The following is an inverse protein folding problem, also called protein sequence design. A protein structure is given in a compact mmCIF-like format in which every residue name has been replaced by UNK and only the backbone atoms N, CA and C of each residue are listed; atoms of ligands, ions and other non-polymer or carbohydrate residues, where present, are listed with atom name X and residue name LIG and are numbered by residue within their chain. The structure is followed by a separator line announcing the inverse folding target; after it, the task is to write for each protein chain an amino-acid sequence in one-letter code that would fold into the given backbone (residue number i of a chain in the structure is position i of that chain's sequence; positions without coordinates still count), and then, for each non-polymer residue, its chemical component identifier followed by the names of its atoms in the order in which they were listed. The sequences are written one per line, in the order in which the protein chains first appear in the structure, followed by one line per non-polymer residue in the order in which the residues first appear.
data_IF_517260866813
#
_entry.id   IF_517260866813
#
_cell.length_a   1.000
_cell.length_b   1.000
_cell.length_c   1.000
_cell.angle_alpha   90.00
_cell.angle_beta   90.00
_cell.angle_gamma   90.00
#
_symmetry.space_group_name_H-M   'P 1'
#
loop_
_entity.id
_entity.type
_entity.pdbx_description
1 polymer ?
#
# COMPACT_ATOMS: atom_id res chain seq x y z
N UNK A 1 -30.49 90.50 7.93
CA UNK A 1 -30.75 90.85 6.55
C UNK A 1 -30.94 89.22 5.85
N UNK A 2 -32.02 88.61 5.52
CA UNK A 2 -31.85 87.56 4.41
C UNK A 2 -31.60 86.67 4.47
N UNK A 3 -31.48 85.13 4.22
CA UNK A 3 -32.15 84.38 4.06
C UNK A 3 -32.12 82.87 2.78
N UNK A 4 -32.49 81.74 3.33
CA UNK A 4 -31.86 80.98 2.70
C UNK A 4 -30.84 79.81 3.09
N UNK A 5 -31.07 78.58 3.79
CA UNK A 5 -32.46 77.59 3.90
C UNK A 5 -31.95 77.20 2.41
N UNK A 6 -31.63 75.42 1.80
CA UNK A 6 -32.82 74.67 2.30
C UNK A 6 -31.42 73.57 1.82
N UNK A 7 -31.64 72.80 3.25
CA UNK A 7 -31.38 71.03 3.40
C UNK A 7 -30.59 69.99 2.26
N UNK A 8 -30.52 68.93 2.53
CA UNK A 8 -30.59 67.99 3.32
C UNK A 8 -29.83 67.09 3.77
N UNK A 9 -29.63 66.07 4.92
CA UNK A 9 -29.94 64.30 5.36
C UNK A 9 -27.94 64.31 5.47
N UNK A 10 -27.58 63.51 6.27
CA UNK A 10 -28.77 62.82 7.54
C UNK A 10 -26.53 62.40 8.16
N UNK A 11 -26.81 62.69 9.43
CA UNK A 11 -26.63 62.02 10.87
C UNK A 11 -25.79 60.60 10.87
N UNK A 12 -24.64 60.99 11.50
CA UNK A 12 -23.99 60.73 12.57
C UNK A 12 -24.44 58.93 13.29
N UNK A 13 -23.44 58.69 13.18
CA UNK A 13 -22.56 57.96 14.54
C UNK A 13 -23.38 56.08 15.38
N UNK A 14 -22.58 55.41 15.58
CA UNK A 14 -22.58 54.44 16.63
C UNK A 14 -22.99 53.32 16.53
N UNK A 15 -22.30 52.10 16.51
CA UNK A 15 -22.49 51.45 17.99
C UNK A 15 -21.84 50.15 17.26
N UNK A 16 -20.70 50.05 18.23
CA UNK A 16 -20.12 48.27 18.63
C UNK A 16 -21.18 47.21 18.19
N UNK A 17 -20.82 45.78 18.35
CA UNK A 17 -19.70 45.15 18.08
C UNK A 17 -20.02 43.41 16.95
N UNK A 18 -19.25 42.69 17.20
CA UNK A 18 -19.58 41.38 16.38
C UNK A 18 -19.73 41.54 15.02
N UNK A 19 -19.10 41.10 14.22
CA UNK A 19 -19.12 40.42 12.67
C UNK A 19 -18.08 39.03 12.76
N UNK A 20 -18.19 37.97 13.52
CA UNK A 20 -18.41 36.50 12.40
C UNK A 20 -17.77 37.12 11.15
N UNK A 21 -16.21 36.47 11.74
CA UNK A 21 -15.58 35.65 10.36
C UNK A 21 -15.02 34.46 11.14
N UNK A 22 -16.00 33.59 10.68
CA UNK A 22 -16.23 32.40 10.73
C UNK A 22 -15.65 31.69 9.34
N UNK A 23 -14.17 31.43 9.59
CA UNK A 23 -13.31 31.08 8.12
C UNK A 23 -13.30 29.89 7.87
N UNK A 24 -15.11 29.71 7.30
CA UNK A 24 -14.96 28.41 6.73
C UNK A 24 -13.58 27.52 6.54
N UNK A 25 -12.11 26.63 7.75
CA UNK A 25 -11.51 25.70 7.27
C UNK A 25 -12.37 24.71 6.53
N UNK A 26 -12.47 24.57 5.15
CA UNK A 26 -12.71 22.68 4.38
C UNK A 26 -11.14 22.17 4.91
N UNK A 27 -12.07 20.86 5.75
CA UNK A 27 -11.23 19.95 5.85
C UNK A 27 -10.69 19.23 4.04
N UNK A 28 -9.25 20.43 3.62
CA UNK A 28 -8.84 19.39 2.27
C UNK A 28 -8.33 18.27 2.79
N UNK A 29 -9.19 17.21 2.13
CA UNK A 29 -9.02 15.82 1.94
C UNK A 29 -7.71 15.50 1.25
N UNK A 30 -6.65 15.36 2.04
CA UNK A 30 -5.15 15.04 1.12
C UNK A 30 -5.18 13.96 0.44
N UNK A 31 -5.73 13.76 -0.82
CA UNK A 31 -5.65 12.55 -1.31
C UNK A 31 -3.99 12.35 -1.66
N UNK A 32 -3.54 11.38 -1.34
CA UNK A 32 -2.18 10.95 -1.64
C UNK A 32 -2.19 9.33 -2.92
N UNK A 33 -1.59 10.34 -3.94
CA UNK A 33 -0.93 8.78 -4.91
C UNK A 33 0.30 8.36 -4.88
N UNK A 34 0.87 7.36 -4.68
CA UNK A 34 2.02 7.07 -4.64
C UNK A 34 2.40 5.88 -5.40
N UNK A 35 3.40 5.75 -6.31
CA UNK A 35 3.96 4.16 -6.65
C UNK A 35 4.91 3.70 -5.89
N UNK A 36 4.95 2.51 -5.57
CA UNK A 36 6.02 1.48 -4.94
C UNK A 36 6.56 0.74 -5.61
N UNK A 37 8.00 -0.23 -5.63
CA UNK A 37 8.19 -1.17 -6.67
C UNK A 37 9.30 -1.51 -5.75
N UNK A 38 9.23 -3.18 -5.89
CA UNK A 38 10.02 -4.10 -5.32
C UNK A 38 10.43 -5.21 -5.94
N UNK A 39 11.65 -5.68 -6.05
CA UNK A 39 12.38 -6.48 -6.81
C UNK A 39 12.09 -7.98 -6.62
N UNK A 40 11.98 -8.95 -7.82
CA UNK A 40 12.04 -10.37 -7.40
C UNK A 40 13.35 -11.08 -6.97
N UNK A 41 13.23 -12.33 -6.93
CA UNK A 41 14.93 -12.87 -5.86
C UNK A 41 15.05 -14.27 -6.57
N UNK A 42 16.31 -14.43 -6.72
CA UNK A 42 17.11 -15.97 -6.94
C UNK A 42 17.77 -16.24 -6.20
N UNK A 43 17.50 -17.21 -5.59
CA UNK A 43 19.35 -17.81 -5.02
C UNK A 43 19.94 -18.27 -6.08
N UNK A 44 21.38 -18.11 -5.84
CA UNK A 44 22.42 -18.30 -6.34
C UNK A 44 23.49 -19.54 -5.92
N UNK A 45 23.02 -19.67 -4.61
CA UNK A 45 23.55 -20.31 -4.05
C UNK A 45 23.12 -21.08 -2.52
N UNK A 46 22.94 -22.32 -1.82
CA UNK A 46 22.82 -22.16 -0.17
C UNK A 46 21.45 -23.11 -0.37
N UNK A 47 20.62 -22.86 -1.20
CA UNK A 47 19.37 -23.78 -1.67
C UNK A 47 18.31 -23.97 -0.61
N UNK A 48 18.19 -25.40 -0.46
CA UNK A 48 17.77 -25.56 0.95
C UNK A 48 18.51 -25.94 2.27
N UNK A 49 19.90 -25.70 2.52
CA UNK A 49 20.91 -25.66 3.31
C UNK A 49 20.71 -24.54 4.19
N UNK A 50 19.99 -23.73 3.73
CA UNK A 50 19.52 -22.15 4.43
C UNK A 50 18.58 -22.63 5.34
N UNK A 51 17.91 -23.89 5.61
CA UNK A 51 16.89 -24.27 6.21
C UNK A 51 17.54 -24.59 7.92
N UNK A 52 18.68 -24.59 8.32
CA UNK A 52 19.67 -24.84 8.76
C UNK A 52 20.06 -23.59 9.69
N UNK A 53 20.17 -22.89 10.53
CA UNK A 53 20.79 -21.99 11.23
C UNK A 53 22.64 -21.80 11.10
N UNK A 54 22.73 -22.45 10.35
CA UNK A 54 24.42 -22.88 10.78
C UNK A 54 24.85 -22.17 9.40
N UNK A 55 23.95 -22.83 8.23
CA UNK A 55 24.14 -22.69 6.80
C UNK A 55 23.70 -20.97 5.97
N UNK A 56 24.37 -20.36 5.41
CA UNK A 56 23.90 -19.18 5.06
C UNK A 56 23.55 -19.59 3.04
N UNK A 57 22.46 -18.41 2.64
CA UNK A 57 22.53 -18.84 1.31
C UNK A 57 22.91 -17.37 0.80
N UNK A 58 23.22 -17.64 -0.40
CA UNK A 58 23.72 -16.13 -1.35
C UNK A 58 22.40 -16.15 -2.78
N UNK A 59 21.92 -14.70 -2.79
CA UNK A 59 20.87 -14.50 -3.34
C UNK A 59 20.77 -13.41 -4.27
N UNK A 60 19.93 -12.92 -5.30
CA UNK A 60 20.22 -11.69 -5.23
C UNK A 60 18.61 -11.38 -6.12
N UNK A 61 18.94 -10.04 -6.19
CA UNK A 61 17.64 -9.17 -6.83
C UNK A 61 17.26 -9.44 -8.20
N UNK A 62 16.05 -9.19 -8.66
CA UNK A 62 16.32 -9.51 -10.37
C UNK A 62 15.70 -7.99 -11.00
N UNK A 63 15.99 -7.77 -12.25
CA UNK A 63 14.93 -6.59 -12.63
C UNK A 63 13.82 -7.04 -12.66
N UNK A 64 13.00 -8.32 -13.00
CA UNK A 64 11.88 -8.33 -12.71
C UNK A 64 11.18 -7.87 -11.20
N UNK A 65 9.89 -6.57 -11.29
CA UNK A 65 9.93 -6.04 -10.26
C UNK A 65 8.10 -6.31 -10.16
N UNK A 66 7.51 -6.42 -8.81
CA UNK A 66 6.07 -6.06 -8.15
C UNK A 66 5.82 -4.65 -8.19
N UNK A 67 4.80 -3.57 -8.37
CA UNK A 67 4.40 -2.58 -8.48
C UNK A 67 3.32 -2.30 -7.59
N UNK A 68 3.00 -1.62 -7.19
CA UNK A 68 1.50 -1.11 -6.28
C UNK A 68 1.78 0.31 -6.54
N UNK A 69 0.45 0.71 -6.73
CA UNK A 69 -0.21 2.42 -7.26
C UNK A 69 -0.91 2.52 -5.80
N UNK A 70 -0.96 3.27 -4.74
CA UNK A 70 -1.69 3.40 -3.93
C UNK A 70 -2.22 5.07 -3.83
N UNK A 71 -3.71 4.71 -3.63
CA UNK A 71 -4.68 6.02 -3.56
C UNK A 71 -5.04 6.13 -2.15
N UNK A 72 -4.49 6.78 -1.59
CA UNK A 72 -5.06 6.92 0.01
C UNK A 72 -5.60 8.43 0.88
N UNK A 73 -6.59 8.13 1.13
CA UNK A 73 -7.29 9.71 1.54
C UNK A 73 -7.58 9.64 3.42
N UNK A 74 -7.59 10.36 4.35
CA UNK A 74 -7.87 10.32 5.54
C UNK A 74 -9.27 11.25 5.41
N UNK A 75 -10.38 10.11 6.28
CA UNK A 75 -11.84 9.98 6.07
C UNK A 75 -11.88 10.73 7.80
N UNK A 76 -13.03 11.34 7.65
CA UNK A 76 -13.59 11.80 9.05
C UNK A 76 -15.20 10.60 9.00
N UNK A 77 -15.49 10.30 9.95
CA UNK A 77 -16.46 9.32 10.04
C UNK A 77 -17.16 8.59 9.27
N UNK A 78 -16.32 7.95 8.32
CA UNK A 78 -16.41 6.74 7.97
C UNK A 78 -15.72 5.53 8.47
N UNK A 79 -15.70 4.58 8.01
CA UNK A 79 -15.06 3.14 8.66
C UNK A 79 -13.87 2.91 7.75
N UNK A 80 -12.81 2.17 8.70
CA UNK A 80 -11.72 1.72 7.77
C UNK A 80 -11.49 1.02 6.86
N UNK A 81 -11.23 1.20 5.24
CA UNK A 81 -11.39 0.82 4.50
C UNK A 81 -9.54 0.63 3.85
N UNK A 82 -9.72 -0.84 3.26
CA UNK A 82 -8.42 -1.07 2.77
C UNK A 82 -9.22 -2.12 1.66
N UNK A 83 -8.90 -1.88 0.08
CA UNK A 83 -9.04 -2.26 -1.27
C UNK A 83 -8.04 -2.96 -1.84
N UNK A 84 -7.89 -3.97 -2.10
CA UNK A 84 -6.53 -4.29 -2.91
C UNK A 84 -6.94 -5.11 -4.39
N UNK A 85 -6.27 -4.13 -5.20
CA UNK A 85 -7.10 -4.79 -6.59
C UNK A 85 -5.99 -5.27 -7.69
N UNK A 86 -6.59 -6.23 -8.58
CA UNK A 86 -4.69 -6.94 -9.30
C UNK A 86 -5.49 -6.91 -11.05
N UNK A 87 -5.49 -5.80 -11.36
CA UNK A 87 -6.16 -5.62 -12.75
C UNK A 87 -5.68 -6.44 -14.07
N UNK A 88 -4.45 -7.22 -13.28
CA UNK A 88 -3.88 -8.43 -14.47
C UNK A 88 -4.64 -9.58 -14.39
N UNK A 89 -5.57 -9.43 -13.29
CA UNK A 89 -5.86 -11.50 -13.44
C UNK A 89 -7.50 -11.16 -12.91
N UNK A 90 -8.10 -11.96 -13.79
CA UNK A 90 -9.80 -11.97 -13.68
C UNK A 90 -10.20 -11.74 -12.12
N UNK A 91 -11.43 -11.28 -11.81
CA UNK A 91 -11.83 -11.66 -10.32
C UNK A 91 -10.84 -11.59 -8.88
N UNK A 92 -10.15 -10.19 -9.42
CA UNK A 92 -8.66 -10.20 -8.65
C UNK A 92 -8.81 -8.73 -7.34
N UNK A 93 -10.15 -8.58 -7.15
CA UNK A 93 -10.63 -7.25 -5.92
C UNK A 93 -10.43 -7.56 -4.72
N UNK A 94 -10.28 -7.56 -3.34
CA UNK A 94 -10.18 -7.68 -2.30
C UNK A 94 -10.24 -6.59 -1.58
N UNK A 95 -11.87 -7.09 -0.38
CA UNK A 95 -12.17 -4.88 0.14
C UNK A 95 -12.17 -5.86 1.59
N UNK A 96 -11.37 -4.83 2.41
CA UNK A 96 -11.00 -5.27 3.65
C UNK A 96 -11.83 -3.81 4.49
N UNK A 97 -12.44 -4.26 5.59
CA UNK A 97 -13.00 -3.43 6.67
C UNK A 97 -12.26 -3.44 7.73
N UNK A 98 -11.61 -2.67 8.67
CA UNK A 98 -10.69 -2.61 9.42
C UNK A 98 -11.30 -2.19 10.90
N UNK A 99 -11.92 -3.00 11.88
CA UNK A 99 -12.54 -3.11 12.47
C UNK A 99 -11.68 -2.28 14.36
N UNK A 100 -12.36 -1.81 14.91
CA UNK A 100 -11.12 -1.50 16.56
C UNK A 100 -10.10 -2.44 17.09
N UNK A 101 -10.58 -3.75 16.64
CA UNK A 101 -8.92 -4.62 17.31
C UNK A 101 -8.44 -4.96 16.39
N UNK A 102 -8.16 -3.83 15.43
CA UNK A 102 -7.62 -4.20 14.27
C UNK A 102 -7.45 -5.24 13.57
N UNK A 103 -8.63 -6.07 13.34
CA UNK A 103 -8.99 -7.57 12.54
C UNK A 103 -9.61 -6.75 11.34
N UNK A 104 -9.42 -7.92 10.52
CA UNK A 104 -9.12 -7.69 8.96
C UNK A 104 -10.99 -8.21 8.17
N UNK A 105 -11.39 -7.80 8.17
CA UNK A 105 -12.96 -8.75 7.72
C UNK A 105 -13.03 -8.14 5.92
N UNK A 106 -12.89 -9.22 5.28
CA UNK A 106 -13.42 -9.23 3.76
C UNK A 106 -14.66 -9.40 3.63
N UNK A 107 -15.02 -8.19 2.42
CA UNK A 107 -16.79 -7.77 2.65
C UNK A 107 -16.99 -9.36 0.94
N UNK A 108 -16.17 -9.89 -0.10
CA UNK A 108 -16.93 -10.97 -0.32
C UNK A 108 -16.98 -12.10 0.11
N UNK A 109 -15.76 -12.69 0.59
CA UNK A 109 -15.62 -14.08 0.93
C UNK A 109 -14.30 -14.68 0.56
N UNK A 110 -13.87 -13.51 -0.39
CA UNK A 110 -12.51 -13.38 -1.03
C UNK A 110 -11.04 -13.96 -0.35
N UNK A 111 -11.17 -15.07 -0.63
CA UNK A 111 -9.29 -14.97 0.16
C UNK A 111 -8.37 -15.32 -0.08
N UNK A 112 -7.49 -13.87 0.09
CA UNK A 112 -5.73 -14.17 0.36
C UNK A 112 -4.98 -14.12 0.75
N UNK A 113 -4.52 -15.42 1.27
CA UNK A 113 -4.02 -15.50 2.64
C UNK A 113 -2.59 -14.19 3.06
N UNK A 114 -2.06 -14.01 1.87
CA UNK A 114 -0.92 -13.44 1.91
C UNK A 114 -1.04 -11.58 2.00
N UNK A 115 -2.64 -11.05 1.20
CA UNK A 115 -2.42 -10.25 1.47
C UNK A 115 -3.28 -9.81 2.91
N UNK A 116 -4.18 -10.59 3.13
CA UNK A 116 -5.08 -10.57 4.67
C UNK A 116 -4.06 -10.59 5.88
N UNK A 117 -3.12 -11.22 5.70
CA UNK A 117 -1.87 -11.32 7.07
C UNK A 117 -0.83 -9.77 6.88
N UNK A 118 -0.69 -9.15 5.13
CA UNK A 118 -0.13 -8.15 4.95
C UNK A 118 -0.78 -6.95 5.79
N UNK A 119 -1.99 -6.53 5.29
CA UNK A 119 -2.76 -5.78 5.66
C UNK A 119 -3.35 -5.83 7.05
N UNK A 120 -3.29 -7.10 8.03
CA UNK A 120 -3.15 -7.31 9.44
C UNK A 120 -2.35 -6.82 10.28
N UNK A 121 -1.00 -7.44 9.92
CA UNK A 121 0.16 -6.99 9.92
C UNK A 121 0.77 -5.34 10.11
N UNK A 122 0.59 -4.79 9.09
CA UNK A 122 0.86 -3.61 8.55
C UNK A 122 -0.33 -2.62 9.71
N UNK A 123 -1.63 -3.06 9.77
CA UNK A 123 -2.57 -1.79 10.77
C UNK A 123 -2.29 -2.16 12.48
N UNK A 124 -1.76 -3.30 12.27
CA UNK A 124 -1.58 -3.49 13.75
C UNK A 124 -0.44 -2.91 14.42
N UNK A 125 0.44 -2.71 13.29
CA UNK A 125 1.78 -2.11 13.50
C UNK A 125 1.92 -1.07 13.52
N UNK A 126 1.32 -0.20 12.60
CA UNK A 126 1.39 1.43 12.23
C UNK A 126 0.04 2.09 12.15
N UNK A 127 -1.09 1.40 12.49
CA UNK A 127 -2.26 2.46 11.92
C UNK A 127 -2.55 3.11 13.58
N UNK A 128 -3.59 4.20 12.88
CA UNK A 128 -3.79 5.26 13.69
C UNK A 128 -5.38 5.03 14.44
N UNK A 129 -5.83 5.77 15.12
CA UNK A 129 -7.16 5.72 15.29
C UNK A 129 -7.92 6.39 14.50
N UNK A 130 -7.19 6.95 13.36
CA UNK A 130 -8.04 8.03 12.20
C UNK A 130 -8.76 7.39 11.37
N UNK A 131 -9.69 7.69 10.56
CA UNK A 131 -10.17 6.91 9.31
C UNK A 131 -9.75 6.96 8.77
N UNK A 132 -9.11 5.94 7.21
CA UNK A 132 -8.82 6.30 5.90
C UNK A 132 -9.76 4.90 5.12
N UNK A 133 -9.39 5.65 3.83
CA UNK A 133 -9.85 4.96 2.42
C UNK A 133 -8.83 4.54 2.12
N UNK A 134 -8.07 3.68 1.39
CA UNK A 134 -6.92 3.42 0.75
C UNK A 134 -7.30 2.28 -0.26
N UNK A 135 -6.72 2.75 -1.29
CA UNK A 135 -6.91 1.68 -2.63
C UNK A 135 -5.34 1.29 -3.13
N UNK A 136 -5.02 -0.13 -3.12
CA UNK A 136 -3.90 -0.25 -3.77
C UNK A 136 -3.89 -1.39 -5.10
N UNK A 137 -3.33 -0.49 -6.02
CA UNK A 137 -3.55 -1.11 -7.18
C UNK A 137 -2.23 -1.82 -7.58
N UNK A 138 -1.82 -3.18 -7.48
CA UNK A 138 -0.72 -4.24 -7.57
C UNK A 138 -0.50 -4.54 -9.03
N UNK A 139 0.09 -4.63 -9.52
CA UNK A 139 0.95 -4.75 -11.31
C UNK A 139 2.29 -5.65 -10.83
N UNK A 140 2.31 -6.81 -11.78
CA UNK A 140 3.62 -7.50 -11.92
C UNK A 140 4.19 -7.91 -13.16
N UNK A 141 5.71 -7.59 -13.21
CA UNK A 141 6.14 -8.18 -14.40
C UNK A 141 6.06 -8.98 -15.33
N UNK A 142 5.90 -9.29 -16.47
CA UNK A 142 6.28 -10.46 -16.82
C UNK A 142 6.70 -11.58 -16.56
N UNK A 143 8.10 -11.70 -16.22
CA UNK A 143 9.08 -12.07 -15.83
C UNK A 143 8.32 -13.36 -14.28
N UNK A 144 7.35 -13.00 -13.41
CA UNK A 144 6.51 -13.53 -12.27
C UNK A 144 5.52 -14.47 -12.27
N UNK A 145 4.99 -14.97 -13.43
CA UNK A 145 3.95 -15.60 -14.33
C UNK A 145 4.36 -16.39 -15.44
N UNK A 146 3.79 -17.60 -15.66
CA UNK A 146 3.69 -18.23 -17.57
C UNK A 146 3.38 -17.32 -17.88
N UNK A 147 3.54 -17.23 -19.19
CA UNK A 147 3.00 -16.85 -20.27
C UNK A 147 1.60 -17.02 -21.29
N UNK A 148 0.94 -18.23 -20.95
CA UNK A 148 0.05 -18.62 -21.71
C UNK A 148 -1.34 -17.94 -21.55
N UNK A 149 -1.89 -17.88 -22.83
CA UNK A 149 -3.46 -17.06 -22.16
C UNK A 149 -3.25 -15.55 -21.83
N UNK A 150 -2.09 -15.16 -22.71
CA UNK A 150 -1.71 -13.92 -22.07
C UNK A 150 -2.06 -12.54 -23.24
N UNK A 151 -2.55 -11.48 -22.63
CA UNK A 151 -3.29 -10.24 -23.21
C UNK A 151 -1.75 -9.42 -22.92
N UNK A 152 -1.18 -8.81 -24.01
CA UNK A 152 -0.21 -8.06 -24.07
C UNK A 152 -0.73 -6.23 -24.00
N UNK A 153 -0.37 -5.89 -22.98
CA UNK A 153 -1.05 -4.64 -22.93
C UNK A 153 0.60 -3.52 -22.78
N UNK A 154 1.00 -2.74 -23.47
CA UNK A 154 1.95 -1.76 -23.93
C UNK A 154 1.05 -0.44 -23.19
N UNK A 155 2.11 -0.09 -22.43
CA UNK A 155 2.35 1.95 -22.56
C UNK A 155 2.09 2.87 -23.70
N UNK A 156 1.57 3.81 -23.39
CA UNK A 156 1.14 4.64 -24.75
C UNK A 156 2.87 5.17 -25.29
N UNK A 157 4.11 5.16 -24.32
CA UNK A 157 4.79 5.31 -24.85
C UNK A 157 5.83 4.19 -25.40
N UNK A 158 5.08 3.11 -25.04
CA UNK A 158 5.86 1.53 -25.52
C UNK A 158 7.20 1.01 -24.83
N UNK A 159 7.34 1.94 -23.34
CA UNK A 159 8.38 1.36 -22.55
C UNK A 159 8.34 0.18 -21.68
N UNK A 160 7.22 -0.09 -21.37
CA UNK A 160 6.61 -1.13 -20.12
C UNK A 160 4.96 -2.24 -20.79
N UNK A 161 5.67 -3.35 -20.57
CA UNK A 161 4.92 -4.48 -21.24
C UNK A 161 4.29 -4.91 -19.87
N UNK A 162 3.31 -4.97 -19.84
CA UNK A 162 2.24 -5.68 -18.98
C UNK A 162 1.31 -7.29 -19.60
N UNK A 163 1.50 -8.06 -19.07
CA UNK A 163 0.83 -8.91 -18.87
C UNK A 163 -0.44 -9.41 -18.53
N UNK A 164 -1.95 -9.37 -19.19
CA UNK A 164 -3.23 -10.09 -18.18
C UNK A 164 -3.56 -11.26 -18.73
N UNK A 165 -3.91 -11.73 -17.65
CA UNK A 165 -4.51 -13.53 -17.60
C UNK A 165 -5.60 -13.22 -17.55
N UNK A 166 -6.77 -14.44 -18.05
CA UNK A 166 -7.78 -14.07 -18.03
C UNK A 166 -8.48 -15.34 -16.93
N UNK A 167 -7.52 -15.32 -16.34
CA UNK A 167 -7.59 -16.69 -15.08
C UNK A 167 -7.28 -15.63 -14.23
N UNK A 168 -7.53 -16.18 -12.98
CA UNK A 168 -7.72 -16.07 -11.61
C UNK A 168 -6.08 -16.07 -10.83
N UNK A 169 -5.73 -15.20 -10.21
CA UNK A 169 -4.28 -15.24 -9.97
C UNK A 169 -3.92 -16.40 -9.19
N UNK A 170 -4.76 -17.22 -8.36
CA UNK A 170 -4.90 -18.78 -7.86
C UNK A 170 -3.96 -19.48 -8.99
N UNK A 171 -5.12 -19.33 -10.11
CA UNK A 171 -4.28 -20.35 -11.11
C UNK A 171 -3.53 -20.42 -12.07
N UNK A 172 -2.98 -19.19 -12.11
CA UNK A 172 -1.58 -18.82 -13.10
C UNK A 172 -0.37 -19.51 -12.35
N UNK A 173 0.24 -20.20 -13.57
CA UNK A 173 1.24 -20.29 -12.29
C UNK A 173 2.66 -19.61 -12.06
N UNK A 174 3.43 -19.82 -10.80
CA UNK A 174 4.61 -19.12 -10.53
C UNK A 174 5.80 -19.28 -10.84
N UNK A 175 6.44 -18.87 -11.64
CA UNK A 175 7.76 -18.78 -12.03
C UNK A 175 9.00 -19.17 -10.87
N UNK A 176 8.88 -18.83 -9.46
CA UNK A 176 9.34 -19.56 -8.10
C UNK A 176 10.40 -17.95 -7.77
N UNK A 177 10.06 -16.49 -8.34
CA UNK A 177 10.87 -15.66 -8.76
C UNK A 177 10.34 -14.74 -7.05
N UNK A 178 9.66 -15.57 -6.52
CA UNK A 178 9.28 -14.90 -5.39
C UNK A 178 8.06 -14.00 -5.54
N UNK A 179 7.58 -14.45 -5.86
CA UNK A 179 5.85 -13.60 -6.45
C UNK A 179 5.19 -12.65 -5.10
N UNK A 180 4.68 -14.14 -4.07
CA UNK A 180 3.98 -13.32 -2.76
C UNK A 180 5.37 -12.78 -1.81
N UNK A 181 6.64 -13.04 -1.74
CA UNK A 181 7.13 -11.78 -1.23
C UNK A 181 7.42 -10.45 -1.64
N UNK A 182 7.54 -10.20 -3.73
CA UNK A 182 7.22 -9.39 -3.93
C UNK A 182 5.67 -8.28 -3.62
N UNK A 183 4.32 -9.53 -3.52
CA UNK A 183 3.28 -9.03 -3.04
C UNK A 183 3.23 -8.32 -1.65
N UNK A 184 3.82 -9.17 -0.43
CA UNK A 184 3.91 -9.01 0.73
C UNK A 184 4.59 -7.19 0.64
N UNK A 185 5.87 -7.21 0.33
CA UNK A 185 6.85 -6.06 0.75
C UNK A 185 5.96 -5.00 -0.20
N UNK A 186 5.67 -5.11 -1.25
CA UNK A 186 4.81 -4.04 -1.92
C UNK A 186 3.83 -3.39 -1.37
N UNK A 187 2.85 -4.22 -0.34
CA UNK A 187 1.64 -3.75 -0.03
C UNK A 187 1.75 -3.24 1.27
N UNK A 188 3.17 -3.90 2.49
CA UNK A 188 3.56 -3.29 3.19
C UNK A 188 4.27 -2.09 3.33
N UNK A 189 5.32 -2.12 1.89
CA UNK A 189 6.21 -0.57 2.31
C UNK A 189 4.75 -0.09 1.85
N UNK A 190 3.70 0.61 1.23
CA UNK A 190 2.68 1.33 0.78
C UNK A 190 1.64 1.67 2.15
N UNK A 191 1.06 0.79 3.08
CA UNK A 191 0.35 0.50 4.27
C UNK A 191 1.61 1.92 4.87
N UNK A 192 2.80 1.30 5.73
CA UNK A 192 3.36 1.67 6.87
C UNK A 192 3.62 3.50 6.33
N UNK A 193 4.37 3.42 4.93
CA UNK A 193 4.68 4.70 4.06
C UNK A 193 3.32 5.91 4.31
N UNK A 194 2.26 5.21 4.47
CA UNK A 194 1.09 6.22 4.43
C UNK A 194 0.47 6.50 6.03
N UNK A 195 0.86 4.99 7.11
CA UNK A 195 0.23 5.27 8.17
C UNK A 195 1.09 6.36 9.16
N UNK A 196 2.97 5.97 8.86
CA UNK A 196 3.83 6.92 9.50
C UNK A 196 4.11 8.23 9.19
N UNK A 197 3.94 8.54 7.59
CA UNK A 197 3.53 9.68 6.95
C UNK A 197 5.17 9.60 6.50
N UNK A 198 5.48 8.54 6.49
CA UNK A 198 7.14 8.71 6.19
C UNK A 198 7.68 8.25 4.83
N UNK A 199 8.71 8.62 4.04
CA UNK A 199 9.44 7.90 3.24
C UNK A 199 9.79 6.39 3.65
N UNK A 200 10.03 5.41 2.45
CA UNK A 200 10.91 4.01 2.29
C UNK A 200 12.19 4.27 3.53
N UNK A 201 12.96 4.89 2.48
CA UNK A 201 14.24 5.24 3.61
C UNK A 201 14.20 5.66 4.90
N UNK A 202 13.45 6.12 5.14
CA UNK A 202 13.21 6.42 6.58
C UNK A 202 12.81 5.22 7.60
N UNK A 203 11.87 4.31 6.94
CA UNK A 203 11.50 3.32 7.92
C UNK A 203 11.76 1.75 6.98
N UNK A 204 12.72 1.57 6.10
CA UNK A 204 13.16 0.74 5.55
C UNK A 204 13.59 -0.96 6.35
N UNK A 205 13.62 -1.08 8.24
CA UNK A 205 13.95 -1.56 8.73
C UNK A 205 12.60 -2.25 8.95
N UNK A 206 11.66 -1.54 9.17
CA UNK A 206 10.21 -1.34 9.80
C UNK A 206 9.54 -2.20 8.70
N UNK A 207 9.48 -1.55 7.51
CA UNK A 207 9.15 -2.59 6.39
C UNK A 207 9.50 -3.84 6.35
N UNK A 208 10.86 -4.21 6.60
CA UNK A 208 11.41 -4.96 6.02
C UNK A 208 11.11 -6.05 7.14
N UNK A 209 10.94 -5.50 8.86
CA UNK A 209 10.61 -6.64 9.46
C UNK A 209 8.97 -6.69 9.72
N UNK A 210 7.91 -6.18 9.53
CA UNK A 210 6.33 -6.35 9.19
C UNK A 210 6.13 -7.21 8.43
N UNK A 211 6.90 -6.94 6.79
CA UNK A 211 6.96 -7.67 5.68
C UNK A 211 7.56 -9.53 5.53
N UNK A 212 8.16 -9.69 6.46
CA UNK A 212 9.01 -10.72 7.45
C UNK A 212 7.95 -11.65 8.55
N UNK A 213 7.13 -10.71 9.05
CA UNK A 213 6.22 -11.04 9.84
C UNK A 213 5.01 -11.57 8.91
N UNK A 214 4.52 -10.73 7.82
CA UNK A 214 2.67 -11.21 7.45
C UNK A 214 3.05 -12.00 6.62
N UNK A 215 4.28 -12.35 5.58
CA UNK A 215 4.38 -13.27 5.25
C UNK A 215 4.63 -14.82 5.66
N UNK A 216 5.48 -15.11 7.25
CA UNK A 216 5.39 -16.09 8.11
C UNK A 216 4.05 -16.43 8.26
N UNK A 217 2.87 -15.37 8.42
CA UNK A 217 2.17 -16.11 9.18
C UNK A 217 0.66 -16.58 8.24
N UNK A 218 0.70 -15.83 6.67
CA UNK A 218 0.03 -16.13 5.89
C UNK A 218 1.07 -17.50 5.21
N UNK A 219 2.12 -17.82 5.63
CA UNK A 219 2.55 -19.55 4.98
C UNK A 219 1.87 -20.57 6.23
N UNK A 220 0.85 -20.00 7.24
CA UNK A 220 0.97 -21.19 8.15
C UNK A 220 1.62 -22.25 8.61
N UNK A 221 2.66 -21.99 8.84
CA UNK A 221 3.78 -23.02 9.33
C UNK A 221 4.24 -22.22 10.68
N UNK A 222 3.82 -22.91 11.48
CA UNK A 222 3.83 -22.66 13.05
C UNK A 222 4.98 -22.18 13.26
N UNK A 223 4.77 -21.29 14.89
CA UNK A 223 5.60 -20.35 15.16
C UNK A 223 7.08 -20.76 15.44
N UNK A 224 7.17 -21.90 15.66
CA UNK A 224 8.91 -22.42 15.77
C UNK A 224 10.09 -22.22 14.77
N UNK A 225 9.21 -22.00 13.56
CA UNK A 225 10.10 -21.55 12.35
C UNK A 225 10.56 -19.91 12.88
N UNK A 226 9.75 -18.97 13.02
CA UNK A 226 9.91 -17.55 13.67
C UNK A 226 11.23 -17.52 14.45
N UNK A 227 11.65 -18.59 15.44
CA UNK A 227 13.27 -18.80 16.28
C UNK A 227 14.37 -19.26 15.58
N UNK A 228 14.21 -20.27 14.24
CA UNK A 228 15.20 -20.50 13.26
C UNK A 228 15.96 -19.67 12.49
N UNK A 229 15.86 -18.14 12.49
CA UNK A 229 16.28 -17.13 11.54
C UNK A 229 15.68 -18.04 9.70
N UNK A 230 15.19 -18.73 9.56
CA UNK A 230 14.26 -19.35 8.73
C UNK A 230 13.71 -18.37 7.87
N UNK A 231 12.93 -17.37 8.54
CA UNK A 231 12.01 -16.34 8.24
C UNK A 231 12.85 -15.33 7.68
N UNK A 232 13.99 -15.11 8.33
CA UNK A 232 14.44 -13.64 7.72
C UNK A 232 15.78 -13.74 6.79
N UNK A 233 16.06 -15.60 6.06
CA UNK A 233 16.44 -15.67 5.28
C UNK A 233 15.73 -15.93 3.42
N UNK A 234 14.50 -15.18 4.09
CA UNK A 234 13.12 -15.32 3.16
C UNK A 234 12.89 -13.79 2.17
N UNK A 235 13.21 -12.83 3.36
CA UNK A 235 12.63 -11.42 2.80
C UNK A 235 14.11 -10.81 3.22
N UNK A 236 15.33 -11.22 3.25
CA UNK A 236 16.53 -10.52 3.47
C UNK A 236 16.72 -10.17 2.26
N UNK A 237 16.05 -9.81 1.60
CA UNK A 237 16.32 -8.77 0.35
C UNK A 237 15.51 -7.30 -0.21
N UNK A 238 15.33 -6.17 1.26
CA UNK A 238 14.94 -5.33 1.08
C UNK A 238 15.59 -4.29 0.64
N UNK A 239 16.98 -4.52 0.18
CA UNK A 239 17.74 -2.89 0.59
C UNK A 239 17.28 -2.15 -0.84
N UNK A 240 16.09 -3.01 -1.38
CA UNK A 240 15.91 -1.95 -2.97
C UNK A 240 14.26 -1.27 -3.32
N UNK A 241 13.51 -1.23 -2.05
CA UNK A 241 12.43 -0.91 -2.67
C UNK A 241 12.37 0.85 -2.84
N UNK A 242 12.10 0.78 -4.24
CA UNK A 242 11.53 2.22 -4.95
C UNK A 242 9.98 2.93 -4.85
N UNK A 243 10.25 4.49 -3.71
CA UNK A 243 9.08 4.80 -4.08
C UNK A 243 9.43 6.08 -6.01
N UNK A 244 8.24 5.98 -6.19
CA UNK A 244 7.79 7.55 -7.25
C UNK A 244 6.89 7.98 -6.65
N UNK A 245 6.89 8.94 -6.38
CA UNK A 245 5.60 9.74 -6.35
C UNK A 245 5.07 10.46 -7.81
N UNK A 246 3.77 10.05 -8.31
CA UNK A 246 3.13 10.39 -9.50
C UNK A 246 3.12 12.48 -8.55
N UNK A 247 3.79 13.14 -9.21
CA UNK A 247 3.78 14.94 -8.92
C UNK A 247 1.99 15.47 -10.43
#
# INVERSE_FOLDING_TARGET
MYNGFVQEELVQLSRNPQSVCESYSQPFMVKTLKGYSAPGKAFIAGGYLVLEERFSAYVTALSSRMHAVVEAKYTENQPKTITVKSPQFASSEWNYTIDENFECHEKEGLKNPFIEATIFTAVAYGSSSSSYDIVITLYSDPGYHTQDDTTKKTTSDGSRKFLYHEKPINEVEKTGLGSSAGLVTVVTAALLCFFKKANVDEIQDQIHNCAQIAHCLAQKKSWIWFRCGYCSLRINYLQQIFTKSCE
#
